data_IF_854557942190
#
_entry.id   IF_854557942190
#
_cell.length_a   1.000
_cell.length_b   1.000
_cell.length_c   1.000
_cell.angle_alpha   90.00
_cell.angle_beta   90.00
_cell.angle_gamma   90.00
#
_symmetry.space_group_name_H-M   'P 1'
#
loop_
_entity.id
_entity.type
_entity.pdbx_description
1 polymer ?
#
# COMPACT_ATOMS: atom_id res chain seq x y z
N UNK A 1 -1.33 27.19 -56.80
CA UNK A 1 -0.48 28.26 -56.86
C UNK A 1 -1.30 29.51 -55.52
N UNK A 2 -0.72 30.34 -54.99
CA UNK A 2 -1.00 31.78 -54.80
C UNK A 2 -1.80 30.71 -53.31
N UNK A 3 -1.96 31.67 -52.03
CA UNK A 3 -1.14 32.94 -51.30
C UNK A 3 -0.61 32.06 -49.77
N UNK A 4 0.18 32.25 -49.42
CA UNK A 4 0.81 32.73 -47.72
C UNK A 4 -0.21 33.57 -46.82
N UNK A 5 -0.14 33.20 -45.44
CA UNK A 5 0.14 34.35 -44.75
C UNK A 5 -0.17 34.15 -43.27
N UNK A 6 0.23 33.24 -42.10
CA UNK A 6 1.46 33.90 -41.39
C UNK A 6 0.72 34.50 -40.33
N UNK A 7 1.19 34.11 -39.11
CA UNK A 7 1.33 34.18 -37.27
C UNK A 7 -0.29 34.71 -36.51
N UNK A 8 -0.40 34.31 -35.41
CA UNK A 8 0.58 34.37 -34.31
C UNK A 8 0.29 34.19 -32.74
N UNK A 9 1.11 33.50 -32.27
CA UNK A 9 0.62 32.93 -30.92
C UNK A 9 0.47 34.32 -30.10
N UNK A 10 -0.41 34.32 -28.87
CA UNK A 10 -0.48 35.22 -27.61
C UNK A 10 -0.08 34.64 -26.72
N UNK A 11 0.96 34.99 -26.00
CA UNK A 11 1.36 35.12 -24.81
C UNK A 11 0.40 36.17 -23.71
N UNK A 12 -0.16 35.57 -22.39
CA UNK A 12 0.70 36.72 -21.22
C UNK A 12 0.72 35.93 -20.02
N UNK A 13 2.31 36.02 -19.47
CA UNK A 13 2.89 37.07 -19.00
C UNK A 13 2.91 37.52 -17.68
N UNK A 14 3.41 36.76 -16.83
CA UNK A 14 3.36 38.25 -15.96
C UNK A 14 4.84 36.90 -15.28
N UNK A 15 6.10 37.67 -15.27
CA UNK A 15 7.51 37.77 -14.93
C UNK A 15 8.21 38.57 -13.79
N UNK A 16 8.06 38.09 -12.70
CA UNK A 16 9.16 39.27 -11.61
C UNK A 16 10.08 38.71 -10.81
N UNK A 17 11.40 38.60 -11.46
CA UNK A 17 12.84 39.15 -10.70
C UNK A 17 13.80 38.43 -9.95
N UNK A 18 15.07 37.79 -10.43
CA UNK A 18 15.93 37.42 -10.04
C UNK A 18 16.87 38.56 -9.46
N UNK A 19 17.01 38.14 -8.69
CA UNK A 19 18.53 38.63 -7.53
C UNK A 19 19.33 37.80 -6.91
N UNK A 20 20.88 37.94 -6.85
CA UNK A 20 21.84 36.46 -7.07
C UNK A 20 22.11 36.33 -5.17
N UNK A 21 23.36 35.10 -5.55
CA UNK A 21 23.97 34.62 -4.18
C UNK A 21 24.80 35.47 -3.00
N UNK A 22 24.00 34.72 -1.99
CA UNK A 22 25.67 35.37 -0.90
C UNK A 22 26.56 34.00 -0.70
N UNK A 23 27.70 34.21 -1.10
CA UNK A 23 28.74 33.45 -0.94
C UNK A 23 29.12 34.07 0.84
N UNK A 24 29.29 33.01 1.41
CA UNK A 24 30.02 33.04 2.69
C UNK A 24 31.56 32.05 2.58
N UNK A 25 32.65 32.44 2.79
CA UNK A 25 33.86 31.81 3.04
C UNK A 25 34.36 31.63 4.77
N UNK A 26 34.19 31.06 5.10
CA UNK A 26 35.25 31.09 6.46
C UNK A 26 35.90 28.98 6.37
N UNK A 27 36.61 29.56 6.26
CA UNK A 27 38.20 28.86 7.06
C UNK A 27 37.87 28.47 8.51
N UNK A 28 38.17 27.08 9.07
CA UNK A 28 38.87 26.59 10.15
C UNK A 28 39.32 25.08 9.86
N UNK A 29 40.62 24.75 9.36
CA UNK A 29 41.54 24.66 10.69
C UNK A 29 41.22 23.20 11.51
N UNK A 30 40.88 22.00 11.70
CA UNK A 30 41.92 21.77 12.66
C UNK A 30 42.67 19.95 11.83
N UNK A 31 43.73 19.79 12.87
CA UNK A 31 44.59 19.22 11.93
C UNK A 31 44.91 17.79 12.24
N UNK A 32 45.60 17.32 11.53
CA UNK A 32 46.00 15.85 11.01
C UNK A 32 46.54 14.93 12.38
N UNK A 33 46.31 13.74 12.60
CA UNK A 33 47.66 12.78 12.55
C UNK A 33 47.08 11.33 13.03
N UNK A 34 47.89 9.87 13.08
CA UNK A 34 48.32 9.60 11.89
C UNK A 34 47.46 8.18 12.13
N UNK A 35 47.49 7.56 10.97
CA UNK A 35 47.74 5.63 11.10
C UNK A 35 47.92 5.17 11.67
N UNK A 36 47.64 3.90 11.78
CA UNK A 36 47.71 2.68 12.30
C UNK A 36 47.00 1.10 12.30
N UNK A 37 48.47 0.52 11.81
CA UNK A 37 47.88 -0.82 10.90
C UNK A 37 46.95 -1.75 11.47
N UNK A 38 46.34 -2.45 10.70
CA UNK A 38 46.46 -4.01 10.52
C UNK A 38 46.52 -4.60 11.73
N UNK A 39 45.13 -5.38 11.57
CA UNK A 39 44.82 -6.79 12.35
C UNK A 39 43.82 -7.93 11.73
N UNK A 40 43.79 -8.98 11.02
CA UNK A 40 42.57 -9.73 11.23
C UNK A 40 42.05 -10.32 11.94
N UNK A 41 40.46 -10.46 11.50
CA UNK A 41 39.41 -11.29 12.36
C UNK A 41 38.06 -11.17 11.67
N UNK A 42 38.12 -12.01 10.94
CA UNK A 42 37.18 -12.86 10.07
C UNK A 42 36.31 -13.00 11.61
N UNK A 43 34.81 -12.66 11.56
CA UNK A 43 33.92 -13.42 12.74
C UNK A 43 32.71 -12.98 11.17
N UNK A 44 32.65 -13.63 10.98
CA UNK A 44 30.85 -14.39 10.68
C UNK A 44 29.86 -14.15 11.70
N UNK A 45 29.21 -12.74 11.04
CA UNK A 45 28.41 -12.29 12.65
C UNK A 45 26.99 -13.77 12.03
N UNK A 46 26.62 -13.86 12.95
CA UNK A 46 25.47 -14.77 12.92
C UNK A 46 25.05 -14.37 12.95
N UNK A 47 23.68 -13.60 11.70
CA UNK A 47 22.18 -13.06 12.38
C UNK A 47 21.69 -13.29 13.22
N UNK A 48 21.49 -13.23 14.71
CA UNK A 48 20.37 -13.19 15.63
C UNK A 48 19.09 -13.18 15.02
N UNK A 49 18.46 -14.10 14.54
CA UNK A 49 16.71 -14.19 14.19
C UNK A 49 16.06 -13.87 15.47
N UNK A 50 15.72 -12.37 15.22
CA UNK A 50 14.97 -12.12 16.09
C UNK A 50 13.22 -12.04 15.84
N UNK A 51 13.27 -13.03 16.37
CA UNK A 51 11.67 -13.59 16.50
C UNK A 51 10.87 -12.78 17.49
N UNK A 52 11.10 -11.46 17.00
CA UNK A 52 9.80 -10.49 17.56
C UNK A 52 8.51 -11.43 17.63
N UNK A 53 8.27 -11.78 18.89
CA UNK A 53 6.97 -12.39 19.35
C UNK A 53 6.32 -10.94 19.68
N UNK A 54 4.81 -10.81 18.89
CA UNK A 54 4.17 -9.82 19.02
C UNK A 54 3.56 -9.86 20.28
N UNK A 55 3.47 -9.23 21.26
CA UNK A 55 3.23 -9.57 22.68
C UNK A 55 0.92 -9.25 22.86
N UNK A 56 1.24 -10.54 22.51
CA UNK A 56 -0.10 -10.91 21.82
C UNK A 56 -1.10 -12.13 22.93
N UNK A 57 -1.69 -11.14 23.71
CA UNK A 57 -3.00 -11.69 24.80
C UNK A 57 -3.75 -12.81 23.73
N UNK A 58 -3.86 -12.93 22.71
CA UNK A 58 -4.67 -12.81 21.83
C UNK A 58 -4.10 -13.17 20.15
N UNK A 59 -4.49 -14.54 19.36
CA UNK A 59 -4.26 -14.56 18.38
C UNK A 59 -5.45 -15.04 17.71
N UNK A 60 -5.32 -14.81 16.10
CA UNK A 60 -6.64 -14.66 15.06
C UNK A 60 -6.71 -16.22 14.96
N UNK A 61 -8.43 -16.40 15.08
CA UNK A 61 -9.11 -17.72 14.61
C UNK A 61 -9.24 -18.00 13.42
N UNK A 62 -8.04 -18.98 13.02
CA UNK A 62 -7.82 -19.35 11.66
C UNK A 62 -9.24 -19.84 11.29
N UNK A 63 -9.58 -20.78 11.42
CA UNK A 63 -11.37 -21.67 11.46
C UNK A 63 -12.25 -20.06 10.39
N UNK A 64 -12.39 -18.95 11.65
CA UNK A 64 -13.15 -17.59 11.05
C UNK A 64 -12.51 -16.77 10.11
N UNK A 65 -10.96 -17.04 9.68
CA UNK A 65 -10.45 -16.73 8.93
C UNK A 65 -10.29 -17.07 7.51
N UNK A 66 -10.22 -18.23 7.49
CA UNK A 66 -9.86 -19.30 6.17
C UNK A 66 -11.96 -19.09 5.85
N UNK A 67 -12.57 -19.39 6.52
CA UNK A 67 -14.22 -19.02 6.51
C UNK A 67 -14.30 -17.99 5.42
N UNK A 68 -13.98 -16.59 5.88
CA UNK A 68 -14.25 -15.45 5.65
C UNK A 68 -13.62 -14.92 4.14
N UNK A 69 -12.39 -16.10 3.73
CA UNK A 69 -11.60 -15.51 2.98
C UNK A 69 -12.04 -17.16 1.69
N UNK A 70 -12.56 -17.71 1.70
CA UNK A 70 -13.49 -19.17 1.08
C UNK A 70 -12.38 -19.82 0.78
N UNK A 71 -10.92 -20.21 2.34
CA UNK A 71 -9.71 -20.94 1.96
C UNK A 71 -10.26 -22.68 3.03
N UNK A 72 -9.65 -24.01 2.05
CA UNK A 72 -10.03 -24.73 2.41
C UNK A 72 -9.29 -25.58 2.09
N UNK A 73 -8.07 -25.31 1.81
CA UNK A 73 -6.28 -26.08 1.94
C UNK A 73 -5.78 -26.18 2.94
N UNK A 74 -4.10 -26.82 2.76
CA UNK A 74 -3.36 -27.44 3.98
C UNK A 74 -3.14 -26.15 4.85
N UNK A 75 -3.06 -25.92 5.98
CA UNK A 75 -2.18 -25.37 7.03
C UNK A 75 -0.70 -25.99 7.17
N UNK A 76 -0.12 -25.27 5.80
CA UNK A 76 1.30 -25.56 6.00
C UNK A 76 2.40 -24.69 5.53
N UNK A 77 3.31 -23.99 6.36
CA UNK A 77 4.27 -22.66 5.47
C UNK A 77 5.05 -23.54 4.43
N UNK A 78 3.65 -23.55 3.30
CA UNK A 78 4.34 -23.59 1.70
C UNK A 78 4.11 -22.84 1.12
N UNK A 79 5.26 -22.56 -0.10
CA UNK A 79 4.69 -21.66 -1.25
C UNK A 79 3.32 -21.61 -2.07
N UNK A 80 2.65 -22.59 -2.33
CA UNK A 80 1.37 -22.57 -2.82
C UNK A 80 0.60 -22.55 -1.87
N UNK A 81 0.53 -22.45 -0.33
CA UNK A 81 -0.28 -22.19 0.26
C UNK A 81 -0.48 -20.46 0.69
N UNK A 82 1.15 -19.84 0.47
CA UNK A 82 1.11 -18.51 0.67
C UNK A 82 0.01 -17.66 -0.66
N UNK A 83 0.88 -18.25 -1.87
CA UNK A 83 -0.48 -17.88 -3.50
C UNK A 83 -1.67 -18.43 -2.83
N UNK A 84 -2.45 -19.08 -2.69
CA UNK A 84 -3.62 -19.60 -2.12
C UNK A 84 -4.19 -18.41 -1.39
N UNK A 85 -3.52 -18.27 -0.35
CA UNK A 85 -3.80 -17.38 0.80
C UNK A 85 -3.97 -15.46 0.57
N UNK A 86 -3.15 -15.49 -0.30
CA UNK A 86 -2.49 -13.77 -0.43
C UNK A 86 -3.65 -13.76 -2.28
N UNK A 87 -4.20 -14.84 -2.70
CA UNK A 87 -5.09 -14.00 -4.06
C UNK A 87 -6.13 -14.18 -3.16
N UNK A 88 -6.71 -14.98 -2.08
CA UNK A 88 -7.69 -15.12 -2.01
C UNK A 88 -8.19 -13.87 -1.04
N UNK A 89 -7.28 -13.07 0.03
CA UNK A 89 -7.16 -12.34 0.92
C UNK A 89 -7.76 -10.94 0.45
N UNK A 90 -7.56 -10.47 -0.36
CA UNK A 90 -7.98 -9.29 -1.25
C UNK A 90 -9.05 -9.52 -2.28
N UNK A 91 -9.61 -10.25 -2.22
CA UNK A 91 -10.82 -10.74 -2.81
C UNK A 91 -11.80 -10.69 -2.05
N UNK A 92 -11.77 -11.40 -0.69
CA UNK A 92 -12.96 -11.45 0.25
C UNK A 92 -13.00 -10.44 1.39
N UNK A 93 -11.55 -9.38 1.38
CA UNK A 93 -11.46 -8.31 2.12
C UNK A 93 -11.63 -7.54 1.63
N UNK A 94 -12.43 -6.50 1.26
CA UNK A 94 -12.17 -5.39 0.53
C UNK A 94 -11.09 -4.44 1.41
N UNK A 95 -10.17 -3.30 0.87
CA UNK A 95 -9.68 -2.28 0.68
C UNK A 95 -10.70 -1.27 1.25
N UNK A 96 -10.50 -0.67 2.18
CA UNK A 96 -11.34 0.32 2.82
C UNK A 96 -10.94 0.98 3.84
N UNK A 97 -10.99 2.55 4.07
CA UNK A 97 -10.73 3.93 5.03
C UNK A 97 -11.91 4.53 5.85
N UNK A 98 -13.06 3.52 5.95
CA UNK A 98 -14.18 4.28 6.70
C UNK A 98 -13.73 4.75 8.02
N UNK A 99 -12.77 4.03 8.47
CA UNK A 99 -12.63 4.72 10.15
C UNK A 99 -12.19 5.80 10.32
N UNK A 100 -10.33 5.98 9.74
CA UNK A 100 -9.97 7.21 9.10
C UNK A 100 -10.93 8.56 9.11
N UNK A 101 -11.65 8.29 7.45
CA UNK A 101 -12.67 9.25 6.83
C UNK A 101 -13.47 9.68 8.19
N UNK A 102 -14.48 8.81 8.97
CA UNK A 102 -15.21 9.13 9.96
C UNK A 102 -14.54 9.55 11.20
N UNK A 103 -13.50 9.50 11.67
CA UNK A 103 -12.22 10.19 12.69
C UNK A 103 -12.39 9.10 13.37
N UNK A 104 -12.58 8.07 13.42
CA UNK A 104 -12.87 6.94 14.35
C UNK A 104 -11.52 6.16 14.07
N UNK A 105 -10.96 5.78 15.24
CA UNK A 105 -9.30 5.17 15.92
C UNK A 105 -9.34 3.65 14.79
N UNK A 106 -8.04 3.27 14.17
CA UNK A 106 -7.56 2.47 13.70
C UNK A 106 -7.17 1.77 14.43
N UNK A 107 -7.16 0.70 15.14
CA UNK A 107 -6.87 0.19 16.30
C UNK A 107 -5.67 -1.26 15.33
N UNK A 108 -4.94 -1.58 15.88
CA UNK A 108 -3.97 -2.80 15.05
C UNK A 108 -4.05 -3.79 15.98
N UNK A 109 -4.49 -4.13 17.21
CA UNK A 109 -4.43 -5.08 18.10
C UNK A 109 -5.19 -6.04 17.33
N UNK A 110 -4.24 -7.78 17.25
CA UNK A 110 -5.40 -8.30 16.64
C UNK A 110 -6.87 -8.61 16.84
N UNK A 111 -7.62 -8.55 18.44
CA UNK A 111 -8.17 -8.51 18.46
C UNK A 111 -9.69 -7.91 17.89
N UNK A 112 -9.04 -6.48 18.15
CA UNK A 112 -10.04 -5.35 17.44
C UNK A 112 -9.71 -5.87 15.59
N UNK A 113 -8.63 -6.11 15.09
CA UNK A 113 -8.35 -6.57 13.68
C UNK A 113 -9.34 -7.58 13.08
N UNK A 114 -9.23 -8.63 14.13
CA UNK A 114 -9.93 -9.58 13.95
C UNK A 114 -11.40 -9.45 13.58
N UNK A 115 -11.93 -9.20 14.68
CA UNK A 115 -13.35 -8.27 15.27
C UNK A 115 -13.70 -7.25 14.13
N UNK A 116 -13.47 -6.36 13.63
CA UNK A 116 -13.79 -5.93 12.23
C UNK A 116 -13.55 -6.46 10.87
N UNK A 117 -12.24 -6.90 10.20
CA UNK A 117 -12.14 -7.57 9.23
C UNK A 117 -13.29 -8.94 9.33
N UNK A 118 -13.13 -10.22 10.27
CA UNK A 118 -13.23 -11.09 10.01
C UNK A 118 -15.20 -11.19 10.42
N UNK A 119 -14.89 -10.78 11.68
CA UNK A 119 -16.25 -10.77 12.16
C UNK A 119 -17.72 -10.20 12.20
N UNK A 120 -17.26 -8.59 11.87
CA UNK A 120 -18.05 -7.29 11.12
C UNK A 120 -18.21 -7.35 10.39
N UNK A 121 -17.43 -8.43 9.09
CA UNK A 121 -17.62 -8.25 7.55
C UNK A 121 -17.32 -7.29 7.29
N UNK A 122 -16.30 -6.03 7.91
CA UNK A 122 -15.39 -5.02 7.45
C UNK A 122 -14.47 -5.23 6.47
N UNK A 123 -13.77 -4.15 5.93
CA UNK A 123 -12.62 -4.25 5.18
C UNK A 123 -11.62 -3.33 6.65
N UNK A 124 -10.38 -3.32 5.45
CA UNK A 124 -9.49 -2.03 6.25
C UNK A 124 -8.22 -1.90 5.50
N UNK A 125 -7.61 -0.82 5.54
CA UNK A 125 -6.22 -0.12 5.03
C UNK A 125 -5.22 -1.40 5.61
N UNK A 126 -4.08 -0.83 4.57
CA UNK A 126 -2.79 -1.66 4.77
C UNK A 126 -2.27 -2.16 5.91
N UNK A 127 -2.44 -1.74 6.86
CA UNK A 127 -1.90 -2.21 8.76
C UNK A 127 -2.65 -3.24 8.71
N UNK A 128 -4.02 -3.01 8.55
CA UNK A 128 -5.31 -3.75 9.21
C UNK A 128 -5.18 -4.99 8.55
N UNK A 129 -5.03 -4.71 7.22
CA UNK A 129 -4.91 -6.24 5.89
C UNK A 129 -3.97 -6.91 6.37
N UNK A 130 -2.57 -6.19 6.73
CA UNK A 130 -1.08 -7.03 6.33
C UNK A 130 -1.20 -7.54 7.92
N UNK A 131 -1.65 -6.74 9.21
CA UNK A 131 -1.58 -7.26 10.48
C UNK A 131 -2.29 -8.70 10.73
N UNK A 132 -3.64 -8.94 9.85
CA UNK A 132 -4.01 -9.85 9.85
C UNK A 132 -3.72 -11.01 9.34
N UNK A 133 -2.88 -10.78 8.22
CA UNK A 133 -2.23 -11.66 7.31
C UNK A 133 -0.98 -12.43 7.44
N UNK A 134 -0.17 -11.36 8.40
CA UNK A 134 1.22 -11.64 8.61
C UNK A 134 0.73 -12.63 10.17
N UNK A 135 -0.35 -12.14 10.66
CA UNK A 135 -0.38 -13.44 11.87
C UNK A 135 -1.08 -14.60 11.55
N UNK A 136 -1.76 -14.51 10.36
CA UNK A 136 -2.18 -15.97 10.25
C UNK A 136 -1.00 -16.30 9.46
N UNK A 137 -0.44 -15.88 9.04
CA UNK A 137 1.27 -16.86 7.92
C UNK A 137 1.63 -17.16 9.43
N UNK A 138 2.13 -16.41 10.58
CA UNK A 138 3.03 -17.21 11.36
C UNK A 138 2.03 -18.13 12.15
N UNK A 139 0.95 -17.97 11.95
CA UNK A 139 0.49 -19.37 13.54
C UNK A 139 0.80 -20.39 11.78
N UNK A 140 0.74 -20.65 10.77
CA UNK A 140 0.55 -21.67 9.88
C UNK A 140 2.53 -21.70 9.41
N UNK A 141 3.08 -21.40 10.62
CA UNK A 141 4.75 -21.49 10.25
C UNK A 141 5.62 -20.85 9.98
N UNK A 142 4.96 -19.87 8.84
CA UNK A 142 5.79 -18.96 8.09
C UNK A 142 6.67 -17.99 8.96
N UNK A 143 8.34 -17.91 8.49
CA UNK A 143 8.88 -16.57 9.24
C UNK A 143 8.47 -15.31 8.79
N UNK A 144 7.72 -14.70 9.13
CA UNK A 144 7.68 -13.21 8.46
C UNK A 144 8.30 -12.05 9.39
N UNK A 145 9.07 -11.05 8.10
CA UNK A 145 9.77 -10.24 8.83
C UNK A 145 8.81 -8.86 8.36
N UNK A 146 8.37 -7.66 9.21
CA UNK A 146 7.82 -6.80 9.02
C UNK A 146 8.60 -5.60 8.06
N UNK A 147 8.31 -5.04 7.29
CA UNK A 147 9.21 -3.71 6.68
C UNK A 147 7.74 -2.75 6.54
N UNK A 148 8.26 -1.35 6.37
CA UNK A 148 7.83 0.04 6.07
C UNK A 148 7.85 -0.10 4.53
N UNK A 149 7.42 0.89 3.78
CA UNK A 149 7.51 1.30 2.60
C UNK A 149 6.46 2.80 2.58
N UNK A 150 7.26 3.67 1.26
CA UNK A 150 6.66 4.69 1.15
C UNK A 150 6.28 4.96 -0.22
N UNK A 151 4.68 5.46 0.19
CA UNK A 151 4.01 4.92 -1.42
C UNK A 151 4.19 6.41 -2.40
N UNK A 152 4.71 5.72 -3.77
CA UNK A 152 4.85 6.73 -5.07
C UNK A 152 3.16 6.62 -5.93
N UNK A 153 2.79 5.58 -5.94
CA UNK A 153 1.29 5.64 -6.55
C UNK A 153 1.03 7.03 -6.78
N UNK A 154 0.87 7.17 -8.09
CA UNK A 154 0.44 8.48 -8.42
C UNK A 154 1.05 10.02 -8.17
N UNK A 155 2.46 9.72 -7.90
CA UNK A 155 3.67 10.67 -7.57
C UNK A 155 4.49 10.59 -9.22
N UNK A 156 4.72 11.73 -9.38
CA UNK A 156 5.67 12.52 -10.62
C UNK A 156 7.03 12.28 -10.16
N UNK A 157 6.80 12.37 -8.60
CA UNK A 157 8.92 12.42 -7.90
C UNK A 157 8.86 11.45 -7.06
N UNK A 158 10.04 10.56 -6.71
CA UNK A 158 10.09 10.43 -5.26
C UNK A 158 11.11 11.71 -3.99
N UNK A 159 10.82 12.56 -4.52
CA UNK A 159 11.57 13.84 -3.67
C UNK A 159 10.48 14.95 -3.57
N UNK A 160 10.42 15.78 -2.74
CA UNK A 160 10.67 15.25 -1.17
C UNK A 160 10.04 13.65 -1.31
N UNK A 161 10.37 12.99 -0.16
CA UNK A 161 10.24 11.34 0.20
C UNK A 161 8.95 11.60 0.68
N UNK A 162 7.90 10.33 0.51
CA UNK A 162 7.29 10.67 1.12
C UNK A 162 7.46 10.04 2.27
N UNK A 163 6.13 9.67 3.85
CA UNK A 163 6.28 8.95 5.16
C UNK A 163 6.52 7.76 4.49
N UNK A 164 7.22 7.15 5.71
CA UNK A 164 6.99 5.24 5.20
C UNK A 164 5.49 4.91 6.16
N UNK A 165 4.38 4.96 5.02
CA UNK A 165 3.20 5.13 5.84
C UNK A 165 2.33 3.57 5.33
N UNK A 166 3.25 2.49 4.67
CA UNK A 166 2.30 1.48 4.02
C UNK A 166 3.33 -0.15 4.31
N UNK A 167 2.85 -0.78 5.13
CA UNK A 167 3.04 -2.65 5.65
C UNK A 167 3.42 -3.08 4.52
N UNK A 168 4.53 -3.45 4.83
CA UNK A 168 5.14 -5.26 3.83
C UNK A 168 5.90 -6.02 4.32
N UNK A 169 5.52 -7.06 3.91
CA UNK A 169 5.95 -8.24 4.61
C UNK A 169 6.98 -9.22 3.56
N UNK A 170 7.87 -9.46 4.10
CA UNK A 170 8.78 -10.10 3.91
C UNK A 170 8.91 -11.79 4.06
N UNK A 171 8.67 -12.88 3.51
CA UNK A 171 9.13 -14.18 3.78
C UNK A 171 10.16 -14.86 3.06
N UNK A 172 10.82 -16.05 3.88
CA UNK A 172 11.90 -16.60 3.74
C UNK A 172 11.13 -18.01 3.68
N UNK A 173 10.97 -18.80 2.30
CA UNK A 173 10.32 -20.23 2.16
C UNK A 173 11.60 -20.84 1.10
N UNK A 174 11.96 -21.62 1.67
CA UNK A 174 13.09 -22.93 0.97
C UNK A 174 14.15 -22.25 0.70
N UNK A 175 14.49 -21.46 1.27
CA UNK A 175 15.65 -20.43 1.35
C UNK A 175 15.89 -19.39 0.21
N UNK A 176 14.36 -19.23 -0.53
CA UNK A 176 13.86 -17.76 -1.24
C UNK A 176 13.23 -16.91 -0.64
N UNK A 177 13.68 -15.92 -0.79
CA UNK A 177 13.12 -14.59 -0.77
C UNK A 177 11.70 -13.93 -0.91
N UNK A 178 10.49 -13.75 -0.07
CA UNK A 178 9.63 -13.27 -1.12
C UNK A 178 9.00 -11.87 -0.83
N UNK A 179 8.09 -11.43 -1.19
CA UNK A 179 7.25 -10.06 -0.68
C UNK A 179 6.02 -10.44 -0.87
N UNK A 180 4.88 -10.27 0.03
CA UNK A 180 4.07 -10.08 0.55
C UNK A 180 3.10 -9.04 0.88
N UNK A 181 1.92 -8.44 -0.01
CA UNK A 181 1.32 -7.44 0.15
C UNK A 181 -0.23 -7.42 -0.16
N UNK A 182 -1.29 -8.03 0.74
CA UNK A 182 -2.72 -7.85 0.33
C UNK A 182 -3.12 -6.37 1.12
N UNK A 183 -2.45 -5.42 1.04
CA UNK A 183 -2.95 -4.02 1.94
C UNK A 183 -2.80 -2.61 0.79
N UNK A 184 -2.39 -2.79 0.09
CA UNK A 184 -2.15 -1.57 -0.85
C UNK A 184 -3.96 -1.22 -1.46
N UNK A 185 -4.33 -1.72 -1.47
CA UNK A 185 -5.51 -1.22 -1.97
C UNK A 185 -5.62 -1.33 -3.78
N UNK A 186 -6.04 -0.21 -4.59
CA UNK A 186 -5.86 -0.29 -6.00
C UNK A 186 -5.18 -0.96 -7.05
N UNK A 187 -3.92 -1.45 -6.30
CA UNK A 187 -3.02 -1.45 -7.21
C UNK A 187 -2.39 -2.94 -6.16
N UNK A 188 -3.11 -3.59 -5.46
CA UNK A 188 -2.72 -4.52 -4.50
C UNK A 188 -2.28 -5.96 -5.33
N UNK A 189 -0.89 -6.17 -4.46
CA UNK A 189 -0.72 -7.74 -5.56
C UNK A 189 -1.51 -8.86 -5.27
N UNK A 190 -1.90 -9.49 -5.94
CA UNK A 190 -2.67 -10.98 -6.01
C UNK A 190 -2.08 -12.49 -6.09
N UNK A 191 -0.36 -11.90 -5.68
CA UNK A 191 0.39 -13.16 -5.44
C UNK A 191 1.67 -12.66 -4.94
N UNK A 192 2.71 -13.28 -4.10
CA UNK A 192 3.82 -12.88 -3.44
C UNK A 192 4.75 -12.96 -4.70
N UNK A 193 5.49 -11.93 -4.62
CA UNK A 193 6.58 -12.11 -5.52
C UNK A 193 7.91 -12.07 -4.72
N UNK A 194 8.71 -12.73 -6.25
CA UNK A 194 10.20 -13.11 -5.50
C UNK A 194 11.09 -11.92 -5.10
N UNK A 195 11.89 -12.02 -4.25
CA UNK A 195 12.54 -10.78 -3.76
C UNK A 195 13.98 -10.53 -4.49
N UNK A 196 13.76 -10.59 -5.94
CA UNK A 196 14.56 -10.77 -7.08
C UNK A 196 14.36 -9.26 -7.90
N UNK A 197 15.45 -8.38 -7.54
CA UNK A 197 15.13 -7.20 -8.70
C UNK A 197 15.31 -7.39 -10.19
N UNK A 198 14.32 -6.60 -10.83
CA UNK A 198 14.48 -6.87 -12.47
C UNK A 198 14.02 -7.71 -12.84
N UNK A 199 13.12 -8.80 -12.25
CA UNK A 199 12.19 -9.81 -12.50
C UNK A 199 11.19 -8.93 -12.75
N UNK A 200 10.58 -9.35 -13.93
CA UNK A 200 8.91 -9.19 -14.23
C UNK A 200 8.22 -10.12 -13.93
N UNK A 201 7.42 -10.44 -13.12
CA UNK A 201 6.42 -11.76 -12.26
C UNK A 201 5.01 -10.96 -12.74
N UNK A 202 4.57 -12.09 -13.90
CA UNK A 202 2.93 -11.96 -13.92
C UNK A 202 1.96 -12.40 -13.01
N UNK A 203 1.16 -12.02 -12.41
CA UNK A 203 0.04 -11.85 -11.27
C UNK A 203 -0.67 -11.88 -12.40
N UNK A 204 -2.48 -12.50 -11.91
CA UNK A 204 -3.95 -12.75 -12.30
C UNK A 204 -3.87 -11.14 -12.63
N UNK A 205 -3.68 -10.16 -12.08
CA UNK A 205 -4.11 -8.71 -12.09
C UNK A 205 -2.99 -7.56 -12.18
N UNK A 206 -2.31 -8.54 -13.21
CA UNK A 206 -0.82 -7.35 -13.99
C UNK A 206 0.37 -8.32 -13.47
N UNK A 207 1.45 -7.60 -14.32
CA UNK A 207 3.21 -8.06 -14.43
C UNK A 207 3.65 -6.75 -13.16
N UNK A 208 4.35 -7.44 -12.69
CA UNK A 208 4.90 -6.66 -11.45
C UNK A 208 6.79 -6.72 -11.54
N UNK A 209 7.43 -5.94 -10.73
CA UNK A 209 8.45 -5.97 -10.58
C UNK A 209 9.10 -5.58 -9.55
N UNK A 210 10.35 -6.18 -9.04
CA UNK A 210 10.97 -5.23 -7.75
C UNK A 210 12.10 -4.68 -8.52
N UNK A 211 12.61 -3.00 -8.65
CA UNK A 211 13.48 -2.59 -9.45
C UNK A 211 14.75 -2.09 -8.26
N UNK A 212 15.41 -1.64 -8.41
CA UNK A 212 16.59 -1.34 -7.56
C UNK A 212 16.76 0.57 -7.55
N UNK A 213 16.20 0.51 -6.48
CA UNK A 213 16.11 2.21 -6.01
C UNK A 213 17.08 2.60 -5.18
N UNK A 214 18.21 2.29 -5.75
CA UNK A 214 19.66 2.46 -4.92
C UNK A 214 19.29 2.60 -3.10
N UNK A 215 20.82 2.53 -2.81
CA UNK A 215 20.86 2.76 -1.35
C UNK A 215 20.29 1.56 -0.30
N UNK A 216 20.34 0.21 -1.22
CA UNK A 216 19.89 -1.01 -0.48
C UNK A 216 18.00 -0.88 -0.66
N UNK A 217 17.70 -0.41 -1.65
CA UNK A 217 16.00 -0.03 -1.43
C UNK A 217 15.54 -0.61 -2.94
N UNK A 218 14.07 -1.17 -2.59
CA UNK A 218 13.57 -1.14 -4.20
C UNK A 218 12.19 -0.11 -4.40
N UNK A 219 12.01 -0.59 -5.19
CA UNK A 219 11.07 -0.15 -6.02
C UNK A 219 9.88 -1.17 -5.90
N UNK A 220 8.54 -1.13 -6.11
CA UNK A 220 7.44 -2.01 -6.27
C UNK A 220 7.31 -1.14 -7.08
N UNK A 221 6.82 -1.75 -8.97
CA UNK A 221 6.47 -1.79 -9.95
C UNK A 221 5.61 -2.54 -10.43
N UNK A 222 4.64 -1.58 -11.13
CA UNK A 222 3.54 -2.65 -12.22
C UNK A 222 3.81 -1.72 -13.33
N UNK A 223 3.69 -2.89 -14.45
CA UNK A 223 3.77 -2.52 -16.05
C UNK A 223 2.02 -2.06 -16.08
N UNK A 224 2.53 -0.69 -17.32
CA UNK A 224 1.33 0.16 -17.92
C UNK A 224 1.30 -1.03 -19.25
N UNK A 225 0.15 -0.17 -19.98
CA UNK A 225 -0.03 -0.90 -21.09
C UNK A 225 0.46 -0.36 -22.21
N UNK A 226 1.35 0.71 -22.08
CA UNK A 226 2.42 0.94 -23.14
C UNK A 226 4.06 0.46 -22.53
N UNK A 227 3.52 -0.46 -21.62
CA UNK A 227 4.61 -1.27 -21.32
C UNK A 227 5.93 -1.11 -20.38
N UNK A 228 5.85 0.71 -20.09
CA UNK A 228 6.65 1.59 -18.90
C UNK A 228 6.02 0.99 -17.82
N UNK A 229 6.64 1.04 -16.56
CA UNK A 229 7.25 0.89 -15.33
C UNK A 229 6.07 1.85 -14.47
N UNK A 230 5.42 1.91 -13.89
CA UNK A 230 4.72 3.02 -12.82
C UNK A 230 5.06 2.46 -11.14
N UNK A 231 5.69 3.25 -10.78
CA UNK A 231 6.09 3.32 -9.39
C UNK A 231 4.85 3.03 -8.45
N UNK A 232 4.82 1.72 -7.82
CA UNK A 232 4.08 1.63 -6.56
C UNK A 232 4.02 2.22 -5.28
N UNK A 233 5.27 1.58 -4.98
CA UNK A 233 6.26 2.04 -3.42
C UNK A 233 7.19 1.73 -3.32
N UNK A 234 8.32 2.67 -2.14
CA UNK A 234 9.55 2.41 -2.23
C UNK A 234 9.80 1.77 -0.82
N UNK A 235 10.82 0.90 -0.63
CA UNK A 235 10.75 -0.11 0.35
C UNK A 235 12.27 -0.83 0.73
N UNK A 236 13.04 -0.26 1.62
CA UNK A 236 13.99 -0.65 2.05
C UNK A 236 13.79 -2.18 3.09
N UNK A 237 14.86 -3.19 3.07
CA UNK A 237 14.76 -4.50 3.97
C UNK A 237 15.22 -4.57 5.43
N UNK A 238 15.02 -3.28 5.59
CA UNK A 238 15.46 -2.70 6.93
C UNK A 238 14.02 -3.36 7.81
N UNK A 239 14.43 -4.61 8.44
CA UNK A 239 13.37 -4.84 9.25
C UNK A 239 13.07 -3.93 10.63
N UNK A 240 11.14 -3.92 10.74
CA UNK A 240 10.64 -2.68 11.76
C UNK A 240 10.46 -3.90 13.04
N UNK A 241 10.02 -2.79 14.17
CA UNK A 241 9.32 -3.54 15.13
C UNK A 241 7.91 -3.89 14.76
N UNK A 242 6.78 -4.92 15.16
CA UNK A 242 5.39 -4.27 14.98
C UNK A 242 4.67 -3.13 15.33
N UNK A 243 5.75 -2.54 17.00
CA UNK A 243 4.82 -0.98 17.60
C UNK A 243 5.53 0.11 16.52
N UNK A 244 6.29 -0.06 15.51
CA UNK A 244 6.53 1.12 14.68
C UNK A 244 5.74 0.99 13.76
N UNK A 245 4.41 0.15 13.70
CA UNK A 245 3.26 0.23 12.43
C UNK A 245 2.47 1.26 13.48
N UNK A 246 2.24 1.55 15.14
CA UNK A 246 1.47 2.39 15.29
C UNK A 246 1.85 3.86 15.35
N UNK A 247 3.02 3.90 14.98
CA UNK A 247 3.27 5.45 14.96
C UNK A 247 2.66 5.56 13.37
N UNK A 248 3.36 4.79 12.52
CA UNK A 248 2.93 4.96 11.26
C UNK A 248 1.40 4.85 11.21
N UNK A 249 0.38 4.39 11.37
CA UNK A 249 -0.85 4.41 11.39
C UNK A 249 -2.10 5.60 11.96
N UNK A 250 -0.81 5.93 13.00
CA UNK A 250 -1.39 6.89 13.80
C UNK A 250 -1.23 8.18 12.62
N UNK A 251 -0.18 8.45 12.09
CA UNK A 251 -0.20 9.41 10.91
C UNK A 251 -0.96 9.59 9.92
N UNK A 252 -1.05 8.12 9.42
CA UNK A 252 -2.00 7.85 8.23
C UNK A 252 -3.27 7.93 7.98
N UNK A 253 -3.85 7.46 9.81
CA UNK A 253 -5.01 7.53 10.01
C UNK A 253 -5.65 9.25 11.00
N UNK A 254 -4.70 10.21 11.49
CA UNK A 254 -5.50 11.01 11.76
C UNK A 254 -4.97 12.06 11.21
N UNK A 255 -3.43 12.70 10.67
CA UNK A 255 -3.08 13.59 9.68
C UNK A 255 -3.61 14.19 9.25
N UNK A 256 -3.89 15.65 8.96
CA UNK A 256 -4.86 16.16 8.14
C UNK A 256 -4.42 16.08 6.71
N UNK A 257 -2.61 15.69 6.18
CA UNK A 257 -1.75 15.90 5.21
C UNK A 257 -2.20 14.05 4.76
N UNK A 258 -3.06 13.32 5.66
CA UNK A 258 -3.32 12.23 5.03
C UNK A 258 -4.12 12.04 4.29
N UNK A 259 -4.23 11.09 3.00
CA UNK A 259 -5.55 11.24 2.10
C UNK A 259 -6.37 10.56 2.43
N UNK A 260 -6.32 9.57 3.19
CA UNK A 260 -7.06 8.76 4.06
C UNK A 260 -8.58 9.23 4.93
N UNK A 261 -8.25 10.63 5.28
CA UNK A 261 -8.85 11.73 6.37
C UNK A 261 -9.56 12.10 5.63
N UNK A 262 -9.74 12.90 4.49
CA UNK A 262 -10.04 13.44 3.40
C UNK A 262 -11.36 13.04 2.47
N UNK A 263 -10.30 11.56 1.79
CA UNK A 263 -11.00 10.86 0.47
C UNK A 263 -11.54 9.54 1.10
N UNK A 264 -12.51 9.21 0.25
CA UNK A 264 -12.97 7.85 0.67
C UNK A 264 -12.31 6.94 -0.62
N UNK A 265 -11.28 5.97 -0.22
CA UNK A 265 -10.92 5.06 -1.19
C UNK A 265 -11.34 3.44 -0.61
N UNK A 266 -12.07 3.04 -1.48
CA UNK A 266 -12.62 1.39 -1.17
C UNK A 266 -12.23 0.88 -2.44
N UNK A 267 -11.51 -0.45 -2.09
CA UNK A 267 -10.60 -1.35 -3.43
C UNK A 267 -11.75 -2.93 -3.03
N UNK A 268 -11.40 -3.19 -3.89
CA UNK A 268 -11.23 -4.96 -4.24
C UNK A 268 -11.48 -5.68 -5.08
N UNK A 269 -10.50 -6.82 -5.08
CA UNK A 269 -10.08 -7.91 -6.01
C UNK A 269 -11.48 -8.59 -6.64
N UNK A 270 -11.53 -8.32 -7.97
CA UNK A 270 -12.35 -9.37 -8.53
C UNK A 270 -11.62 -10.04 -9.64
N UNK A 271 -11.93 -11.62 -9.82
CA UNK A 271 -12.02 -12.17 -10.51
C UNK A 271 -10.84 -12.05 -11.97
N UNK A 272 -10.91 -11.13 -12.54
CA UNK A 272 -10.10 -10.78 -13.50
C UNK A 272 -10.44 -8.85 -13.43
N UNK A 273 -10.60 -8.67 -12.30
CA UNK A 273 -10.75 -6.99 -12.45
C UNK A 273 -10.24 -5.97 -11.27
N UNK A 274 -9.81 -5.20 -11.16
CA UNK A 274 -10.19 -4.51 -9.79
C UNK A 274 -11.47 -3.21 -9.54
N UNK A 275 -12.05 -3.63 -8.62
CA UNK A 275 -13.01 -2.24 -8.66
C UNK A 275 -12.74 -1.36 -7.32
N UNK A 276 -12.40 0.19 -7.88
CA UNK A 276 -12.20 1.07 -7.05
C UNK A 276 -13.37 1.77 -7.21
N UNK A 277 -13.70 2.67 -5.75
CA UNK A 277 -14.38 3.81 -5.07
C UNK A 277 -13.38 4.44 -4.93
N UNK A 278 -13.69 5.71 -5.45
CA UNK A 278 -12.39 7.03 -4.81
C UNK A 278 -13.95 8.19 -4.74
N UNK A 279 -13.83 8.70 -3.89
CA UNK A 279 -15.10 9.49 -3.54
C UNK A 279 -16.44 9.04 -3.95
N UNK A 280 -16.79 9.87 -4.91
CA UNK A 280 -18.73 9.31 -5.23
C UNK A 280 -18.00 8.35 -6.90
N UNK A 281 -17.12 8.18 -7.08
CA UNK A 281 -16.84 7.38 -8.00
C UNK A 281 -16.15 6.01 -8.08
N UNK A 282 -17.09 5.08 -8.73
CA UNK A 282 -16.87 3.84 -9.12
C UNK A 282 -16.49 3.96 -10.32
N UNK A 283 -15.48 2.76 -10.11
CA UNK A 283 -14.17 2.23 -11.72
C UNK A 283 -13.91 1.12 -11.37
N UNK A 284 -14.19 0.21 -12.47
CA UNK A 284 -13.87 -1.26 -12.69
C UNK A 284 -12.93 -1.33 -13.88
N UNK A 285 -11.66 -1.63 -13.63
CA UNK A 285 -10.39 -1.91 -14.02
C UNK A 285 -9.59 -3.05 -14.58
N UNK A 286 -9.52 -3.59 -16.02
CA UNK A 286 -9.74 -4.70 -16.52
C UNK A 286 -7.93 -5.02 -15.48
N UNK A 287 -7.17 -6.46 -15.75
CA UNK A 287 -5.62 -6.90 -15.37
C UNK A 287 -4.99 -6.04 -16.11
N UNK A 288 -4.77 -5.49 -17.11
CA UNK A 288 -4.13 -4.71 -17.99
C UNK A 288 -4.18 -2.76 -17.38
N UNK A 289 -5.19 -2.48 -16.45
CA UNK A 289 -5.32 -1.28 -16.07
C UNK A 289 -6.35 -0.72 -16.80
N UNK A 290 -6.88 -1.04 -18.25
CA UNK A 290 -7.84 -0.71 -19.00
C UNK A 290 -9.13 -0.09 -18.36
N UNK A 291 -9.90 0.79 -18.36
CA UNK A 291 -10.84 1.15 -17.61
C UNK A 291 -11.92 0.35 -18.36
N UNK A 292 -12.99 -0.66 -17.71
CA UNK A 292 -13.74 -1.50 -18.53
C UNK A 292 -15.48 -0.14 -17.85
N UNK A 293 -15.93 -0.13 -16.84
CA UNK A 293 -16.22 0.74 -16.17
C UNK A 293 -16.41 1.71 -15.27
N UNK A 294 -16.99 3.10 -15.58
CA UNK A 294 -16.63 4.60 -14.69
C UNK A 294 -18.17 4.81 -14.29
N UNK A 295 -18.76 5.19 -13.11
CA UNK A 295 -20.26 5.76 -12.30
C UNK A 295 -20.18 6.38 -11.59
N UNK A 296 -20.51 7.32 -11.57
CA UNK A 296 -20.47 8.38 -10.10
C UNK A 296 -21.76 8.07 -9.72
N UNK A 297 -21.80 7.83 -7.97
CA UNK A 297 -22.56 7.47 -6.92
C UNK A 297 -23.58 8.58 -7.00
N UNK A 298 -25.44 9.05 -6.85
CA UNK A 298 -25.70 9.98 -7.11
C UNK A 298 -26.32 10.33 -5.28
N UNK A 299 -26.19 9.20 -4.95
CA UNK A 299 -26.79 9.27 -3.42
C UNK A 299 -26.31 8.50 -2.38
N UNK A 300 -26.65 8.87 -1.10
CA UNK A 300 -26.61 7.87 0.42
C UNK A 300 -26.86 6.23 -0.13
N UNK A 301 -27.98 6.45 -0.95
CA UNK A 301 -28.33 4.92 -0.99
C UNK A 301 -27.92 4.01 -1.87
N UNK A 302 -27.18 4.85 -2.71
CA UNK A 302 -25.94 4.44 -3.95
C UNK A 302 -25.01 4.04 -3.27
N UNK A 303 -24.60 4.77 -2.65
CA UNK A 303 -23.40 4.56 -1.93
C UNK A 303 -23.40 3.31 -0.97
N UNK A 304 -24.60 2.98 0.09
CA UNK A 304 -24.70 1.73 0.82
C UNK A 304 -24.90 0.50 -0.09
N UNK A 305 -25.52 0.57 -0.99
CA UNK A 305 -26.25 -0.69 -2.06
C UNK A 305 -24.23 -0.94 -2.41
N UNK A 306 -23.57 0.02 -3.08
CA UNK A 306 -22.35 0.10 -3.32
C UNK A 306 -21.16 -0.82 -2.67
N UNK A 307 -21.22 -0.28 -1.22
CA UNK A 307 -20.38 -0.64 -0.44
C UNK A 307 -21.08 -2.27 -0.04
N UNK A 308 -22.53 -2.35 0.20
CA UNK A 308 -22.36 -3.99 0.49
C UNK A 308 -22.46 -5.03 -0.73
N UNK A 309 -23.37 -4.68 -1.71
CA UNK A 309 -23.08 -5.12 -3.15
C UNK A 309 -22.37 -5.30 -3.77
N UNK A 310 -21.15 -4.76 -3.39
CA UNK A 310 -19.67 -4.47 -4.81
C UNK A 310 -18.78 -5.20 -3.84
N UNK A 311 -18.62 -4.46 -2.48
CA UNK A 311 -17.56 -4.27 -2.15
C UNK A 311 -17.68 -5.61 -0.82
N UNK A 312 -18.80 -6.10 -0.50
CA UNK A 312 -19.01 -6.93 0.66
C UNK A 312 -18.95 -6.07 2.21
N UNK A 313 -19.02 -4.88 2.20
CA UNK A 313 -18.72 -4.47 3.55
C UNK A 313 -20.09 -4.21 4.45
N UNK A 314 -20.24 -4.64 5.26
CA UNK A 314 -20.84 -4.29 6.08
C UNK A 314 -20.97 -2.94 6.75
N UNK A 315 -22.18 -1.79 6.57
CA UNK A 315 -22.73 -0.81 6.42
C UNK A 315 -23.39 -0.33 8.26
N UNK A 316 -24.18 -1.67 8.96
CA UNK A 316 -24.70 -1.45 10.00
C UNK A 316 -24.85 -0.07 10.51
N UNK A 317 -23.25 0.01 11.22
CA UNK A 317 -23.14 0.76 12.26
C UNK A 317 -22.37 2.20 11.70
N UNK A 318 -22.63 2.42 10.35
CA UNK A 318 -22.10 3.64 9.82
C UNK A 318 -23.69 5.00 9.09
N UNK A 319 -22.90 6.24 9.73
CA UNK A 319 -23.92 7.33 8.80
C UNK A 319 -23.87 7.29 7.48
N UNK A 320 -24.03 6.74 6.29
CA UNK A 320 -23.95 6.68 5.70
C UNK A 320 -24.21 8.06 4.73
N UNK A 321 -24.96 8.72 5.12
CA UNK A 321 -25.78 9.99 4.52
C UNK A 321 -24.65 11.16 4.54
N UNK A 322 -23.73 11.01 5.94
CA UNK A 322 -22.78 11.68 6.92
C UNK A 322 -21.75 11.58 6.01
N UNK A 323 -20.94 10.64 5.62
CA UNK A 323 -20.04 9.79 4.48
C UNK A 323 -20.51 10.81 3.23
N UNK A 324 -21.44 10.27 2.64
CA UNK A 324 -21.83 10.71 0.94
C UNK A 324 -22.15 12.29 0.58
N UNK A 325 -22.16 12.77 2.06
CA UNK A 325 -22.18 14.27 2.05
C UNK A 325 -20.73 14.80 1.78
N UNK A 326 -19.79 14.74 2.62
CA UNK A 326 -18.68 14.64 2.66
C UNK A 326 -17.96 14.45 1.55
N UNK A 327 -18.33 13.16 0.69
CA UNK A 327 -17.44 12.53 -0.39
C UNK A 327 -18.12 13.10 -1.81
N UNK A 328 -19.34 13.76 -1.72
CA UNK A 328 -20.16 13.76 -3.18
C UNK A 328 -19.44 14.87 -3.99
N UNK A 329 -18.96 14.90 -5.22
CA UNK A 329 -18.70 16.11 -6.24
C UNK A 329 -19.43 16.86 -6.10
N UNK A 330 -19.17 18.25 -5.07
CA UNK A 330 -19.67 19.12 -5.41
C UNK A 330 -20.68 19.34 -6.58
N UNK A 331 -22.15 19.95 -6.70
CA UNK A 331 -23.21 20.78 -7.89
C UNK A 331 -22.25 21.60 -8.34
N UNK A 332 -21.87 21.42 -9.99
CA UNK A 332 -21.52 22.44 -10.64
C UNK A 332 -22.49 23.67 -10.54
N UNK A 333 -22.39 24.56 -10.37
CA UNK A 333 -22.85 25.94 -9.93
C UNK A 333 -23.14 26.36 -11.81
N UNK A 334 -24.36 26.09 -12.64
CA UNK A 334 -23.92 26.42 -13.88
C UNK A 334 -25.09 27.89 -14.09
#
# INVERSE_FOLDING_TARGET
MTKRGVSAASNSDYENRSRPPLRVDRKSSYDRLPNRTDTRGQQASRAQTHTGTLPMSHTVNLDNYFARIGYEGPRAATLEVLQALHRLHPRAIPFENLNPLTRRAVKLDLESVERKLVTEHRGGYCFEQNALFADVLMQLGFTVTPLLARVLWGRESDTPPPPRTHMVLRLDIDNEAWIADVGFGSVTLTAPLRLTAGLAQPTELGTFRLADASRGALYLEVQARDESWARVYRFDLHPVEWIDYETSNWYTSTSPEAIFASTLIVCRVLPQARLALLNDQLSERAADGRLISERQLKSAGELAACLRDQFGINTGDLDIAEIFDRVRTPAQIT
#
